data_IF_971522443039
#
_entry.id   IF_971522443039
#
_cell.length_a   1.000
_cell.length_b   1.000
_cell.length_c   1.000
_cell.angle_alpha   90.00
_cell.angle_beta   90.00
_cell.angle_gamma   90.00
#
_symmetry.space_group_name_H-M   'P 1'
#
loop_
_entity.id
_entity.type
_entity.pdbx_description
1 polymer ?
#
# COMPACT_ATOMS: atom_id res chain seq x y z
N UNK A 1 16.99 -44.31 -90.76
CA UNK A 1 17.71 -45.88 -90.46
C UNK A 1 19.35 -45.50 -90.76
N UNK A 2 19.89 -45.77 -89.53
CA UNK A 2 21.03 -44.98 -89.48
C UNK A 2 20.59 -43.87 -87.73
N UNK A 3 21.57 -44.02 -86.99
CA UNK A 3 21.75 -43.11 -85.93
C UNK A 3 21.08 -42.12 -85.38
N UNK A 4 20.87 -42.18 -83.95
CA UNK A 4 20.64 -41.08 -82.75
C UNK A 4 20.10 -40.13 -82.88
N UNK A 5 19.05 -39.74 -82.62
CA UNK A 5 18.48 -38.56 -81.34
C UNK A 5 17.04 -38.62 -81.05
N UNK A 6 16.63 -38.95 -79.24
CA UNK A 6 16.59 -37.92 -78.61
C UNK A 6 15.62 -38.62 -77.56
N UNK A 7 15.55 -38.38 -76.74
CA UNK A 7 14.95 -37.55 -75.46
C UNK A 7 15.48 -38.06 -73.96
N UNK A 8 16.18 -37.71 -73.06
CA UNK A 8 14.97 -36.68 -71.89
C UNK A 8 16.43 -36.26 -70.81
N UNK A 9 16.23 -35.19 -70.47
CA UNK A 9 17.31 -34.97 -68.99
C UNK A 9 15.83 -34.90 -68.14
N UNK A 10 16.75 -35.27 -66.90
CA UNK A 10 16.22 -35.83 -65.40
C UNK A 10 16.61 -34.57 -64.81
N UNK A 11 15.47 -33.71 -64.55
CA UNK A 11 15.63 -32.56 -62.75
C UNK A 11 15.68 -33.61 -61.94
N UNK A 12 16.32 -33.56 -61.01
CA UNK A 12 16.42 -34.47 -59.27
C UNK A 12 17.36 -33.42 -58.58
N UNK A 13 16.32 -31.95 -58.09
CA UNK A 13 16.35 -31.30 -56.53
C UNK A 13 17.51 -31.29 -56.03
N UNK A 14 18.22 -30.20 -55.53
CA UNK A 14 19.24 -29.91 -54.18
C UNK A 14 18.76 -30.66 -52.90
N UNK A 15 19.52 -31.11 -52.56
CA UNK A 15 18.93 -31.32 -51.31
C UNK A 15 19.11 -30.87 -50.40
N UNK A 16 17.46 -30.00 -50.05
CA UNK A 16 17.46 -29.00 -48.87
C UNK A 16 17.20 -29.68 -47.73
N UNK A 17 17.91 -29.22 -46.80
CA UNK A 17 18.60 -29.45 -45.62
C UNK A 17 17.35 -29.71 -44.58
N UNK A 18 17.43 -31.02 -44.20
CA UNK A 18 17.14 -32.03 -43.16
C UNK A 18 17.56 -31.43 -41.45
N UNK A 19 19.03 -30.56 -41.89
CA UNK A 19 19.35 -29.94 -40.60
C UNK A 19 18.72 -28.56 -40.08
N UNK A 20 17.94 -28.10 -40.95
CA UNK A 20 17.22 -26.76 -40.83
C UNK A 20 15.81 -26.59 -40.17
N UNK A 21 15.22 -28.28 -40.13
CA UNK A 21 14.16 -28.07 -39.71
C UNK A 21 14.03 -28.38 -38.43
N UNK A 22 15.59 -29.62 -37.96
CA UNK A 22 15.07 -29.92 -36.37
C UNK A 22 15.64 -28.73 -35.51
N UNK A 23 16.81 -27.78 -35.86
CA UNK A 23 16.84 -26.90 -35.13
C UNK A 23 15.66 -25.79 -35.07
N UNK A 24 15.19 -25.58 -35.82
CA UNK A 24 14.08 -24.57 -35.89
C UNK A 24 12.81 -25.17 -34.68
N UNK A 25 12.36 -26.39 -34.87
CA UNK A 25 11.80 -27.16 -34.34
C UNK A 25 12.04 -27.06 -32.58
N UNK A 26 13.23 -26.99 -32.64
CA UNK A 26 13.87 -27.17 -31.18
C UNK A 26 13.76 -25.57 -29.90
N UNK A 27 13.37 -24.56 -31.16
CA UNK A 27 13.69 -23.40 -30.94
C UNK A 27 12.10 -22.55 -30.63
N UNK A 28 11.46 -23.30 -31.52
CA UNK A 28 9.59 -22.99 -31.23
C UNK A 28 9.35 -24.15 -30.07
N UNK A 29 9.93 -25.17 -29.63
CA UNK A 29 9.52 -26.00 -28.50
C UNK A 29 10.20 -24.95 -27.25
N UNK A 30 11.68 -24.47 -27.45
CA UNK A 30 11.87 -23.59 -26.16
C UNK A 30 11.46 -22.54 -25.74
N UNK A 31 10.47 -21.67 -27.18
CA UNK A 31 9.61 -20.79 -26.92
C UNK A 31 8.73 -20.51 -26.32
N UNK A 32 7.75 -21.72 -26.80
CA UNK A 32 6.84 -21.71 -26.18
C UNK A 32 6.38 -22.33 -24.22
N UNK A 33 7.63 -22.38 -23.99
CA UNK A 33 7.96 -22.85 -22.45
C UNK A 33 8.53 -21.31 -21.46
N UNK A 34 8.33 -20.56 -22.23
CA UNK A 34 9.05 -19.18 -20.99
C UNK A 34 7.52 -18.17 -21.04
N UNK A 35 6.56 -19.05 -20.21
CA UNK A 35 5.87 -18.03 -20.08
C UNK A 35 6.42 -17.43 -19.06
N UNK A 36 6.42 -15.91 -18.72
CA UNK A 36 6.99 -14.94 -17.41
C UNK A 36 5.86 -15.77 -16.79
N UNK A 37 5.94 -16.31 -15.74
CA UNK A 37 5.16 -16.33 -14.87
C UNK A 37 5.04 -14.76 -13.90
N UNK A 38 4.51 -14.71 -14.71
CA UNK A 38 4.04 -13.49 -13.20
C UNK A 38 4.30 -13.91 -11.59
N UNK A 39 5.04 -13.16 -10.94
CA UNK A 39 4.96 -13.40 -9.86
C UNK A 39 3.39 -13.02 -9.26
N UNK A 40 2.40 -13.50 -9.51
CA UNK A 40 1.34 -13.09 -8.65
C UNK A 40 1.88 -12.10 -7.15
N UNK A 41 2.06 -11.75 -7.00
CA UNK A 41 2.04 -10.57 -5.93
C UNK A 41 1.11 -10.75 -5.23
N UNK A 42 1.52 -11.91 -4.10
CA UNK A 42 0.27 -12.75 -3.35
C UNK A 42 0.19 -11.94 -2.58
N UNK A 43 -1.02 -11.00 -3.04
CA UNK A 43 -1.66 -10.23 -2.03
C UNK A 43 -1.67 -10.72 -0.43
N UNK A 44 -0.70 -10.45 0.42
CA UNK A 44 -1.18 -10.92 1.46
C UNK A 44 -1.73 -9.79 2.34
N UNK A 45 -2.70 -10.87 2.55
CA UNK A 45 -4.04 -10.29 3.56
C UNK A 45 -3.76 -11.13 4.77
N UNK A 46 -3.84 -10.21 5.94
CA UNK A 46 -3.76 -10.22 7.63
C UNK A 46 -4.76 -10.09 7.91
N UNK A 47 -5.24 -11.15 8.73
CA UNK A 47 -6.42 -11.71 10.00
C UNK A 47 -5.90 -11.49 11.29
N UNK A 48 -6.53 -10.26 12.06
CA UNK A 48 -5.68 -10.21 12.99
C UNK A 48 -7.23 -10.54 13.87
N UNK A 49 -6.37 -11.57 15.30
CA UNK A 49 -7.51 -11.89 16.41
C UNK A 49 -7.07 -11.82 17.17
N UNK A 50 -7.73 -12.12 18.57
CA UNK A 50 -7.07 -12.91 20.01
C UNK A 50 -7.31 -13.90 20.14
N UNK A 51 -6.23 -14.10 21.03
CA UNK A 51 -6.45 -15.55 21.57
C UNK A 51 -5.64 -15.43 22.98
N UNK A 52 -6.39 -15.50 24.20
CA UNK A 52 -6.24 -15.44 24.86
C UNK A 52 -5.46 -14.12 25.54
N UNK A 53 -4.74 -14.16 26.51
CA UNK A 53 -4.59 -12.42 26.70
C UNK A 53 -3.09 -12.45 25.49
N UNK A 54 -3.35 -12.32 24.22
CA UNK A 54 -2.13 -12.22 23.04
C UNK A 54 -3.54 -11.39 21.88
N UNK A 55 -2.72 -10.72 21.38
CA UNK A 55 -3.26 -9.85 19.48
C UNK A 55 -2.04 -10.52 18.57
N UNK A 56 -3.50 -11.57 17.74
CA UNK A 56 -2.29 -12.57 16.31
C UNK A 56 -2.86 -11.89 15.53
N UNK A 57 -1.59 -11.77 14.91
CA UNK A 57 -1.42 -11.73 13.14
C UNK A 57 -1.27 -13.13 12.58
N UNK A 58 -2.36 -13.21 11.32
CA UNK A 58 -2.11 -14.43 10.72
C UNK A 58 -2.50 -13.85 9.58
N UNK A 59 -1.10 -13.88 9.04
CA UNK A 59 -0.56 -13.38 7.65
C UNK A 59 -1.26 -14.41 6.37
N UNK A 60 -1.54 -14.15 5.28
CA UNK A 60 -1.79 -15.30 4.07
C UNK A 60 -0.96 -16.01 4.16
N UNK A 61 0.86 -15.87 4.39
CA UNK A 61 2.42 -16.67 4.50
C UNK A 61 3.03 -16.67 5.70
N UNK A 62 3.35 -17.82 6.24
CA UNK A 62 4.31 -18.01 7.50
C UNK A 62 3.33 -18.61 8.40
N UNK A 63 3.88 -18.32 9.60
CA UNK A 63 3.67 -18.92 10.91
C UNK A 63 2.77 -17.43 11.50
N UNK A 64 1.84 -17.66 12.29
CA UNK A 64 1.35 -16.63 13.50
C UNK A 64 2.28 -15.87 13.69
N UNK A 65 1.87 -14.24 14.33
CA UNK A 65 2.88 -13.40 14.34
C UNK A 65 1.75 -12.77 16.30
N UNK A 66 2.43 -13.43 17.27
CA UNK A 66 1.87 -12.68 18.47
C UNK A 66 2.45 -11.78 18.95
N UNK A 67 1.64 -10.91 19.65
CA UNK A 67 1.85 -9.57 20.68
C UNK A 67 1.06 -9.82 22.25
N UNK A 68 1.97 -9.94 23.47
CA UNK A 68 1.31 -10.56 24.32
C UNK A 68 0.47 -8.93 25.10
N UNK A 69 -0.69 -9.16 25.57
CA UNK A 69 -1.51 -8.44 26.11
C UNK A 69 -0.63 -7.86 27.81
N UNK A 70 -0.53 -6.88 27.84
CA UNK A 70 0.21 -6.44 29.29
C UNK A 70 -1.06 -7.04 30.53
N UNK A 71 -0.46 -6.75 31.83
CA UNK A 71 -1.86 -7.22 32.62
C UNK A 71 -2.28 -5.88 33.14
N UNK A 72 -3.75 -6.19 32.75
CA UNK A 72 -5.14 -5.45 32.85
C UNK A 72 -5.31 -4.63 31.44
N UNK A 73 -4.21 -4.80 30.71
CA UNK A 73 -4.47 -4.47 29.25
C UNK A 73 -5.31 -5.37 28.42
N UNK A 74 -6.60 -4.63 27.98
CA UNK A 74 -7.88 -5.53 27.33
C UNK A 74 -7.98 -4.71 25.64
N UNK A 75 -8.49 -5.81 24.47
CA UNK A 75 -8.28 -5.17 23.20
C UNK A 75 -9.62 -4.60 23.34
N UNK A 76 -9.48 -3.26 21.85
CA UNK A 76 -10.99 -2.52 21.66
C UNK A 76 -11.52 -2.79 20.77
N UNK A 77 -10.53 -2.76 19.76
CA UNK A 77 -10.70 -3.20 18.46
C UNK A 77 -9.55 -3.61 17.58
N UNK A 78 -9.85 -4.38 16.65
CA UNK A 78 -8.84 -4.73 15.30
C UNK A 78 -9.83 -4.57 14.11
N UNK A 79 -8.69 -4.45 13.38
CA UNK A 79 -8.98 -3.89 11.68
C UNK A 79 -7.85 -4.48 10.93
N UNK A 80 -8.18 -5.07 10.14
CA UNK A 80 -6.76 -5.48 9.11
C UNK A 80 -7.27 -5.08 7.30
N UNK A 81 -6.29 -4.44 6.42
CA UNK A 81 -6.67 -4.77 4.81
C UNK A 81 -5.11 -4.71 4.38
N UNK A 82 -5.66 -5.71 3.63
CA UNK A 82 -4.11 -6.10 3.12
C UNK A 82 -3.02 -6.76 3.20
N UNK A 83 -1.59 -6.25 3.66
CA UNK A 83 -0.86 -6.54 4.50
C UNK A 83 -0.67 -5.79 5.78
N UNK A 84 -1.52 -4.80 5.93
CA UNK A 84 -1.46 -3.88 7.10
C UNK A 84 -2.63 -4.47 8.18
N UNK A 85 -2.03 -4.63 9.61
CA UNK A 85 -2.99 -4.79 10.40
C UNK A 85 -2.69 -3.75 11.63
N UNK A 86 -3.97 -3.51 12.52
CA UNK A 86 -4.36 -2.63 13.27
C UNK A 86 -4.98 -3.62 14.50
N UNK A 87 -4.24 -3.24 15.48
CA UNK A 87 -5.16 -3.83 16.66
C UNK A 87 -5.26 -2.03 17.88
N UNK A 88 -6.59 -1.58 18.21
CA UNK A 88 -6.49 -1.07 19.46
C UNK A 88 -6.73 -1.44 21.08
N UNK A 89 -6.03 -0.77 21.93
CA UNK A 89 -6.16 -2.10 23.40
C UNK A 89 -6.33 -0.33 24.40
N UNK A 90 -6.47 -0.94 25.69
CA UNK A 90 -6.69 0.08 26.49
C UNK A 90 -5.65 1.05 26.90
N UNK A 91 -4.53 0.79 26.37
CA UNK A 91 -3.26 1.51 26.62
C UNK A 91 -2.14 1.96 25.35
N UNK A 92 -2.38 1.02 24.26
CA UNK A 92 -1.75 1.28 22.85
C UNK A 92 -1.87 0.64 21.82
N UNK A 93 -1.68 1.60 20.91
CA UNK A 93 -2.05 0.99 19.46
C UNK A 93 -0.93 -0.10 18.98
N UNK A 94 -1.53 -0.46 18.45
CA UNK A 94 -0.23 -1.79 17.79
C UNK A 94 -0.19 -1.95 16.20
N UNK A 95 0.51 -1.63 15.45
CA UNK A 95 0.33 -2.05 13.49
C UNK A 95 1.29 -2.88 13.55
N UNK A 96 0.71 -3.71 12.40
CA UNK A 96 1.31 -5.36 12.15
C UNK A 96 1.58 -4.59 10.56
N UNK A 97 3.25 -5.25 10.73
CA UNK A 97 3.61 -4.92 8.82
C UNK A 97 3.56 -6.34 8.38
N UNK A 98 2.76 -7.23 7.83
CA UNK A 98 3.00 -8.58 7.27
C UNK A 98 4.56 -8.63 6.43
N UNK A 99 5.09 -7.56 6.27
CA UNK A 99 6.28 -7.88 4.95
C UNK A 99 7.79 -7.72 6.36
N UNK A 100 7.13 -7.50 7.12
CA UNK A 100 8.08 -7.35 8.11
C UNK A 100 8.09 -8.05 9.15
N UNK A 101 6.56 -9.34 8.98
CA UNK A 101 6.13 -10.41 10.10
C UNK A 101 6.25 -9.94 11.93
N UNK A 102 5.95 -8.64 12.12
CA UNK A 102 5.75 -7.75 13.06
C UNK A 102 4.84 -7.03 13.61
N UNK A 103 4.79 -6.76 15.26
CA UNK A 103 4.17 -5.46 15.67
C UNK A 103 5.14 -4.83 15.87
N UNK A 104 4.32 -3.41 15.85
CA UNK A 104 4.95 -2.39 16.55
C UNK A 104 4.14 -1.05 17.22
N UNK A 105 4.83 -0.95 18.14
CA UNK A 105 3.32 -0.26 19.08
C UNK A 105 3.51 1.54 19.32
N UNK A 106 2.72 2.20 19.89
CA UNK A 106 3.03 3.41 20.05
C UNK A 106 1.67 3.66 21.45
N UNK A 107 2.07 3.89 22.32
CA UNK A 107 1.42 4.25 23.17
C UNK A 107 0.73 5.73 23.44
N UNK A 108 -0.61 5.17 24.23
CA UNK A 108 -1.66 5.99 24.76
C UNK A 108 -1.37 6.84 25.80
N UNK A 109 -1.96 8.31 25.67
CA UNK A 109 -1.71 9.06 27.02
C UNK A 109 -2.73 8.88 27.74
N UNK A 110 -2.96 8.82 28.99
CA UNK A 110 -3.93 8.51 30.08
C UNK A 110 -5.09 8.94 30.21
N UNK A 111 -5.48 10.08 29.48
CA UNK A 111 -6.52 10.61 28.67
C UNK A 111 -6.96 10.62 27.57
N UNK A 112 -6.15 10.09 26.78
CA UNK A 112 -5.85 9.83 25.32
C UNK A 112 -6.91 8.82 24.89
N UNK A 113 -8.40 9.14 24.00
CA UNK A 113 -9.24 8.15 23.69
C UNK A 113 -9.70 8.25 22.10
N UNK A 114 -9.14 7.37 21.57
CA UNK A 114 -9.04 6.87 20.30
C UNK A 114 -10.38 7.37 19.72
N UNK A 115 -10.80 8.29 19.00
CA UNK A 115 -11.77 9.00 18.05
C UNK A 115 -12.17 8.13 16.38
N UNK A 116 -11.41 7.64 16.15
CA UNK A 116 -11.48 7.50 14.36
C UNK A 116 -10.14 6.66 14.16
N UNK A 117 -10.22 5.90 13.50
CA UNK A 117 -9.19 5.24 12.48
C UNK A 117 -9.58 4.86 11.21
N UNK A 118 -8.53 4.64 10.44
CA UNK A 118 -8.54 4.10 8.95
C UNK A 118 -7.22 3.23 8.77
N UNK A 119 -8.10 2.04 8.02
CA UNK A 119 -6.31 1.07 7.51
C UNK A 119 -6.76 1.02 6.47
N UNK A 120 -5.81 1.01 5.54
CA UNK A 120 -5.33 1.41 4.20
C UNK A 120 -4.03 -0.05 4.17
N UNK A 121 -4.15 -0.41 2.97
CA UNK A 121 -3.00 -1.62 2.22
C UNK A 121 -1.46 -1.45 2.82
N UNK A 122 -1.37 -0.01 2.96
CA UNK A 122 0.11 0.44 3.19
C UNK A 122 0.15 1.45 4.34
N UNK A 123 -1.11 2.01 4.66
CA UNK A 123 -0.70 2.86 5.94
C UNK A 123 -2.24 2.78 7.10
N UNK A 124 -2.09 3.49 7.84
CA UNK A 124 -3.10 3.54 8.74
C UNK A 124 -2.82 5.11 9.22
N UNK A 125 -4.43 5.41 9.49
CA UNK A 125 -4.53 6.94 10.40
C UNK A 125 -5.06 6.62 11.84
N UNK A 126 -5.24 6.93 12.78
CA UNK A 126 -6.03 6.84 14.07
C UNK A 126 -5.87 7.86 14.62
N UNK A 127 -6.94 8.70 14.43
CA UNK A 127 -7.28 9.83 15.24
C UNK A 127 -7.86 9.71 16.74
N UNK A 128 -6.88 10.28 17.64
CA UNK A 128 -7.74 10.76 19.10
C UNK A 128 -8.03 12.14 19.29
N UNK A 129 -8.68 12.23 20.97
CA UNK A 129 -8.67 13.75 20.87
C UNK A 129 -7.50 14.51 21.23
N UNK A 130 -6.18 14.15 21.27
CA UNK A 130 -5.12 14.94 20.95
C UNK A 130 -3.96 14.79 20.31
N UNK A 131 -4.04 13.69 19.17
CA UNK A 131 -2.87 13.46 18.36
C UNK A 131 -3.80 12.69 17.53
N UNK A 132 -2.70 12.79 16.27
CA UNK A 132 -2.82 11.99 15.13
C UNK A 132 -1.88 10.74 14.86
N UNK A 133 -2.20 9.52 14.74
CA UNK A 133 -1.03 8.39 14.52
C UNK A 133 -1.22 7.94 13.52
N UNK A 134 -0.03 8.04 13.08
CA UNK A 134 0.24 7.40 11.12
C UNK A 134 0.81 6.36 11.01
N UNK A 135 0.74 5.20 10.85
CA UNK A 135 1.80 4.13 10.72
C UNK A 135 1.78 3.61 8.97
N UNK A 136 2.86 3.55 9.09
CA UNK A 136 3.79 2.60 7.85
C UNK A 136 3.89 1.87 7.66
N UNK A 137 3.15 0.76 6.57
CA UNK A 137 3.37 -1.09 7.05
C UNK A 137 4.76 -1.08 6.25
N UNK A 138 5.30 -0.76 5.28
CA UNK A 138 6.29 -1.12 4.74
C UNK A 138 7.71 -1.02 5.32
N UNK A 139 7.66 0.30 6.70
CA UNK A 139 8.73 0.09 7.46
C UNK A 139 8.14 -0.42 9.09
N UNK A 140 6.81 -0.70 8.98
CA UNK A 140 6.87 -1.23 10.37
C UNK A 140 6.76 0.09 11.06
N UNK A 141 6.50 1.39 11.10
CA UNK A 141 6.84 1.92 11.83
C UNK A 141 5.78 3.36 12.29
N UNK A 142 5.75 3.93 13.42
CA UNK A 142 4.61 4.72 14.20
C UNK A 142 5.04 6.58 13.34
N UNK A 143 4.08 7.35 13.14
CA UNK A 143 4.56 9.09 13.20
C UNK A 143 3.44 9.24 14.27
N UNK A 144 3.40 10.45 14.56
CA UNK A 144 2.59 11.27 15.31
C UNK A 144 2.75 12.53 15.71
N UNK A 145 2.01 13.27 15.14
CA UNK A 145 1.68 14.93 15.03
C UNK A 145 0.51 15.34 16.10
N UNK A 146 0.68 15.92 16.85
CA UNK A 146 -0.15 16.68 18.03
C UNK A 146 -1.35 17.60 17.28
N UNK A 147 -2.33 17.30 17.65
CA UNK A 147 -3.59 18.27 17.89
C UNK A 147 -3.34 19.60 18.90
N UNK A 148 -3.54 20.58 18.43
CA UNK A 148 -3.89 22.08 19.00
C UNK A 148 -5.31 22.02 20.15
N UNK A 149 -5.26 22.62 21.41
CA UNK A 149 -5.85 22.37 22.46
C UNK A 149 -7.49 22.64 21.77
N UNK A 150 -7.75 23.13 20.55
CA UNK A 150 -9.00 23.69 20.25
C UNK A 150 -9.04 23.32 18.64
N UNK A 151 -7.77 22.43 18.40
CA UNK A 151 -7.81 21.79 16.73
C UNK A 151 -8.67 20.35 16.87
N UNK A 152 -9.77 20.79 15.77
CA UNK A 152 -10.88 20.01 15.82
C UNK A 152 -10.80 19.64 14.34
N UNK A 153 -10.22 17.73 14.47
CA UNK A 153 -10.52 16.55 13.36
C UNK A 153 -12.25 16.57 12.56
N UNK A 154 -12.39 17.34 11.45
CA UNK A 154 -13.74 17.49 10.63
C UNK A 154 -13.56 16.56 9.59
N UNK A 155 -12.41 15.85 9.07
CA UNK A 155 -12.67 14.93 8.11
C UNK A 155 -11.16 14.20 8.36
N UNK A 156 -11.24 12.99 8.26
CA UNK A 156 -10.44 11.67 8.03
C UNK A 156 -11.01 10.75 6.79
N UNK A 157 -9.89 11.01 6.10
CA UNK A 157 -10.05 10.01 4.68
C UNK A 157 -9.02 9.64 3.96
N UNK A 158 -8.97 8.69 3.15
CA UNK A 158 -7.76 7.95 2.53
C UNK A 158 -7.86 7.16 1.53
N UNK A 159 -6.98 7.02 0.49
CA UNK A 159 -7.12 6.57 -0.93
C UNK A 159 -5.67 5.86 -1.32
N UNK A 160 -5.71 4.43 -1.66
CA UNK A 160 -4.43 4.21 -2.08
C UNK A 160 -3.15 4.34 -1.02
N UNK A 161 -2.46 4.88 -0.99
CA UNK A 161 -0.91 5.36 -0.52
C UNK A 161 -1.08 6.97 0.34
N UNK A 162 -2.02 7.22 0.63
CA UNK A 162 -2.97 8.85 1.34
C UNK A 162 -3.21 8.20 2.55
N UNK A 163 -3.41 8.84 3.40
CA UNK A 163 -4.57 9.58 4.23
C UNK A 163 -4.09 11.16 4.41
N UNK A 164 -5.51 11.84 4.52
CA UNK A 164 -5.74 13.43 5.01
C UNK A 164 -6.73 13.50 5.69
N UNK A 165 -5.77 13.68 6.73
CA UNK A 165 -7.02 14.30 8.03
C UNK A 165 -7.10 16.05 7.76
N UNK A 166 -8.48 16.58 7.88
CA UNK A 166 -8.66 17.75 7.58
C UNK A 166 -8.85 18.23 9.44
N UNK A 167 -8.38 19.41 9.67
CA UNK A 167 -8.52 20.47 10.87
C UNK A 167 -9.16 21.25 10.85
N UNK A 168 -9.60 22.05 11.88
CA UNK A 168 -10.25 23.85 11.69
C UNK A 168 -8.94 24.41 11.50
N UNK A 169 -7.37 23.68 11.76
CA UNK A 169 -6.49 24.69 11.69
C UNK A 169 -5.67 24.49 10.44
N UNK A 170 -5.65 23.64 9.73
CA UNK A 170 -4.74 22.49 8.95
C UNK A 170 -4.57 21.02 8.09
N UNK A 171 -4.93 21.09 7.33
CA UNK A 171 -4.63 19.65 6.22
C UNK A 171 -3.25 18.88 6.64
N UNK A 172 -3.24 17.89 7.51
CA UNK A 172 -2.16 17.08 7.91
C UNK A 172 -2.30 15.49 6.76
N UNK A 173 -1.37 14.83 5.87
CA UNK A 173 -1.32 14.01 4.74
C UNK A 173 -0.07 12.97 5.53
N UNK A 174 -0.86 11.85 5.84
CA UNK A 174 0.00 10.98 5.82
C UNK A 174 0.27 10.07 4.66
N UNK A 175 1.78 9.60 4.14
CA UNK A 175 2.04 9.13 2.82
C UNK A 175 2.62 7.84 3.02
N UNK A 176 2.63 6.53 2.56
CA UNK A 176 2.63 5.65 2.87
C UNK A 176 4.49 5.32 2.07
N UNK A 177 4.93 6.43 1.31
CA UNK A 177 6.56 6.41 0.46
C UNK A 177 7.16 6.52 1.56
N UNK A 178 6.62 8.49 1.79
CA UNK A 178 7.92 9.28 2.69
C UNK A 178 7.72 8.56 3.78
N UNK A 179 6.43 8.46 4.34
CA UNK A 179 6.49 8.23 6.00
C UNK A 179 6.00 9.72 6.38
N UNK A 180 5.59 9.77 7.82
CA UNK A 180 5.68 11.31 8.47
C UNK A 180 3.95 11.76 8.53
N UNK A 181 3.56 12.81 8.57
CA UNK A 181 2.45 14.35 8.31
C UNK A 181 3.14 15.36 7.66
N UNK A 182 2.55 15.87 6.77
CA UNK A 182 2.82 16.53 5.62
C UNK A 182 1.67 17.84 5.84
N UNK A 183 2.15 18.90 6.49
CA UNK A 183 1.10 19.94 7.26
C UNK A 183 1.05 20.87 5.83
N UNK A 184 -0.37 21.48 6.31
CA UNK A 184 -0.57 22.75 5.55
C UNK A 184 -1.38 23.62 5.98
N UNK A 185 -1.43 24.58 6.18
CA UNK A 185 -2.38 25.66 7.29
C UNK A 185 -2.75 26.31 6.60
N UNK A 186 -4.32 26.53 7.00
CA UNK A 186 -5.57 27.14 6.75
C UNK A 186 -4.91 28.67 6.87
N UNK A 187 -5.69 29.51 6.12
CA UNK A 187 -5.45 30.74 6.26
C UNK A 187 -7.05 31.65 7.15
N UNK A 188 -6.53 32.58 7.31
CA UNK A 188 -8.16 32.97 8.21
C UNK A 188 -8.82 33.21 7.02
N UNK A 189 -10.20 32.51 7.60
CA UNK A 189 -11.40 32.31 6.76
C UNK A 189 -11.07 31.70 5.29
N UNK A 190 -10.12 30.77 5.17
CA UNK A 190 -10.00 29.40 4.19
C UNK A 190 -11.08 28.65 4.48
N UNK A 191 -11.77 28.05 3.44
CA UNK A 191 -13.08 27.48 3.60
C UNK A 191 -12.49 26.16 2.84
N UNK A 192 -13.00 24.62 3.23
CA UNK A 192 -12.46 23.76 2.48
C UNK A 192 -13.77 23.72 1.40
N UNK A 193 -13.39 23.49 0.18
CA UNK A 193 -14.82 23.59 -0.75
C UNK A 193 -14.84 21.75 -1.40
N UNK A 194 -14.08 21.13 -1.79
CA UNK A 194 -13.41 19.96 -1.89
C UNK A 194 -12.54 18.74 -1.87
N UNK A 195 -12.27 17.62 -1.76
CA UNK A 195 -11.37 16.92 -1.65
C UNK A 195 -11.34 15.98 -2.88
N UNK A 196 -10.50 15.92 -3.91
CA UNK A 196 -10.06 14.51 -4.42
C UNK A 196 -8.97 13.91 -4.90
N UNK A 197 -9.37 12.79 -4.51
CA UNK A 197 -8.26 11.31 -4.17
C UNK A 197 -7.81 10.47 -5.31
N UNK A 198 -6.77 10.80 -5.86
CA UNK A 198 -6.38 9.35 -6.46
C UNK A 198 -5.74 8.51 -5.56
N UNK A 199 -5.28 7.15 -5.72
CA UNK A 199 -4.30 6.48 -4.83
C UNK A 199 -2.52 6.96 -4.41
N UNK A 200 -2.09 8.27 -5.25
CA UNK A 200 -1.25 8.97 -4.79
C UNK A 200 -1.10 10.65 -4.71
N UNK A 201 -2.66 11.19 -5.51
CA UNK A 201 -2.52 12.35 -5.34
C UNK A 201 -3.42 12.41 -4.59
N UNK A 202 -3.61 13.47 -3.81
CA UNK A 202 -4.82 14.50 -3.30
C UNK A 202 -4.96 15.55 -3.85
N UNK A 203 -5.48 16.44 -4.58
CA UNK A 203 -6.34 17.56 -4.37
C UNK A 203 -7.13 18.27 -3.40
N UNK A 204 -6.87 18.96 -2.99
CA UNK A 204 -7.61 19.95 -1.95
C UNK A 204 -8.09 21.33 -2.65
N UNK A 205 -9.05 21.59 -3.01
CA UNK A 205 -10.00 23.05 -2.63
C UNK A 205 -10.46 23.45 -2.05
N UNK A 206 -10.19 24.82 -1.81
CA UNK A 206 -10.38 25.66 -1.14
C UNK A 206 -11.13 27.18 -1.47
N UNK A 207 -11.96 28.10 -0.66
CA UNK A 207 -11.99 29.26 -1.05
C UNK A 207 -10.81 30.20 -1.69
N UNK A 208 -9.97 29.71 -1.81
CA UNK A 208 -8.63 30.88 -1.65
C UNK A 208 -7.75 30.53 -2.57
N UNK A 209 -7.28 28.67 -2.69
CA UNK A 209 -6.50 28.45 -3.58
C UNK A 209 -6.56 27.01 -3.58
N UNK A 210 -6.23 26.09 -4.64
CA UNK A 210 -6.33 24.67 -4.82
C UNK A 210 -4.62 23.92 -4.61
N UNK A 211 -4.52 23.10 -3.85
CA UNK A 211 -3.57 22.62 -3.44
C UNK A 211 -3.49 21.53 -3.82
N UNK A 212 -2.04 20.95 -4.10
CA UNK A 212 -1.83 19.52 -4.85
C UNK A 212 -0.76 19.25 -3.66
N UNK A 213 -1.33 16.87 -3.57
CA UNK A 213 -0.06 16.76 -2.32
C UNK A 213 0.52 15.42 -3.48
N UNK A 214 1.28 15.04 -3.56
CA UNK A 214 1.66 13.87 -3.95
C UNK A 214 2.75 12.87 -2.45
N UNK A 215 2.10 12.01 -2.80
CA UNK A 215 2.55 10.50 -1.98
C UNK A 215 3.86 10.23 -2.06
N UNK A 216 4.31 10.24 -3.24
CA UNK A 216 6.13 9.93 -3.78
C UNK A 216 6.93 10.92 -3.08
N UNK A 217 6.71 12.01 -3.44
CA UNK A 217 7.39 13.38 -2.58
C UNK A 217 7.47 14.17 -1.81
N UNK A 218 6.37 13.68 -0.86
CA UNK A 218 5.53 14.70 0.39
C UNK A 218 5.73 15.44 0.36
N UNK A 219 5.47 16.47 -1.25
CA UNK A 219 5.39 17.88 -1.30
C UNK A 219 3.75 18.40 -1.38
N UNK A 220 3.93 19.52 -1.27
CA UNK A 220 2.68 20.20 -1.38
C UNK A 220 2.78 21.24 -2.40
N UNK A 221 1.92 21.53 -3.68
CA UNK A 221 2.31 22.34 -4.81
C UNK A 221 0.75 22.99 -4.83
N UNK A 222 1.11 24.59 -4.69
CA UNK A 222 -0.46 25.29 -4.92
C UNK A 222 -0.43 24.94 -6.51
N UNK A 223 -1.09 25.27 -6.87
CA UNK A 223 -1.81 25.24 -8.28
C UNK A 223 -2.38 26.89 -8.91
N UNK A 224 -1.75 27.26 -9.43
CA UNK A 224 -2.39 28.56 -9.55
C UNK A 224 -3.67 28.57 -11.43
#
# INVERSE_FOLDING_TARGET
MGRRHSTSPTNGMPMLSTTSYVTLALVILVSLGSSPAFAQVRQIDVLVTVVKDRVVALPGGGSPVEEPLGVNETLVTTAAQGPAGFAQTTRRLLGFASGLRRWTEVQLGVEEQVERHQVLPRLLVVQTNRRVHGFQESRGHWFSDALGPNETVKQLQGRGHVIVVITSERALVFSAFTGGFFTMRWSAHEQIQSIDQTNDVTMIRTTTRQLAFRSQTGGWTELR
#
